data_IF_429683878942
#
_entry.id   IF_429683878942
#
_cell.length_a   1.000
_cell.length_b   1.000
_cell.length_c   1.000
_cell.angle_alpha   90.00
_cell.angle_beta   90.00
_cell.angle_gamma   90.00
#
_symmetry.space_group_name_H-M   'P 1'
#
loop_
_entity.id
_entity.type
_entity.pdbx_description
1 polymer ?
#
# COMPACT_ATOMS: atom_id res chain seq x y z
N UNK A 1 -55.22 29.97 10.90
CA UNK A 1 -54.13 29.18 9.58
C UNK A 1 -53.01 29.60 9.98
N UNK A 2 -52.16 29.73 10.76
CA UNK A 2 -50.33 30.15 10.57
C UNK A 2 -49.89 28.53 10.93
N UNK A 3 -50.68 27.68 11.26
CA UNK A 3 -49.33 27.09 12.05
C UNK A 3 -48.70 25.96 10.81
N UNK A 4 -49.27 25.71 9.45
CA UNK A 4 -49.12 24.72 8.45
C UNK A 4 -47.84 24.94 7.58
N UNK A 5 -47.30 26.36 8.11
CA UNK A 5 -46.15 27.04 7.41
C UNK A 5 -44.67 26.80 7.80
N UNK A 6 -44.63 26.59 8.91
CA UNK A 6 -43.89 26.10 9.99
C UNK A 6 -43.41 24.65 10.19
N UNK A 7 -44.30 23.51 9.93
CA UNK A 7 -44.02 22.46 9.36
C UNK A 7 -42.78 22.29 8.00
N UNK A 8 -42.98 22.73 7.40
CA UNK A 8 -42.17 22.42 6.21
C UNK A 8 -41.03 22.91 6.30
N UNK A 9 -40.22 23.79 6.77
CA UNK A 9 -38.86 24.44 6.80
C UNK A 9 -38.31 23.47 7.68
N UNK A 10 -38.91 22.39 8.97
CA UNK A 10 -38.26 21.86 9.78
C UNK A 10 -37.92 20.62 8.62
N UNK A 11 -38.33 20.20 7.73
CA UNK A 11 -37.99 19.02 6.82
C UNK A 11 -36.89 18.82 5.95
N UNK A 12 -36.49 19.73 5.55
CA UNK A 12 -35.38 20.32 4.67
C UNK A 12 -33.92 20.19 5.12
N UNK A 13 -34.15 20.63 6.69
CA UNK A 13 -32.76 20.38 7.28
C UNK A 13 -32.20 19.13 7.41
N UNK A 14 -33.14 18.05 7.69
CA UNK A 14 -32.76 16.57 7.56
C UNK A 14 -32.25 15.83 6.14
N UNK A 15 -32.26 16.47 5.08
CA UNK A 15 -31.92 16.28 3.81
C UNK A 15 -30.46 16.65 3.38
N UNK A 16 -29.58 17.12 4.09
CA UNK A 16 -28.42 18.08 4.13
C UNK A 16 -27.15 16.58 4.52
N UNK A 17 -26.61 15.62 4.01
CA UNK A 17 -25.21 14.96 3.48
C UNK A 17 -25.38 14.10 5.11
N UNK A 18 -26.17 12.84 4.69
CA UNK A 18 -25.07 11.52 5.26
C UNK A 18 -24.81 11.30 4.09
N UNK A 19 -23.09 12.16 3.39
CA UNK A 19 -22.65 11.87 2.78
C UNK A 19 -21.46 10.30 3.40
N UNK A 20 -22.22 8.99 2.90
CA UNK A 20 -21.00 8.27 3.29
C UNK A 20 -19.58 8.34 3.18
N UNK A 21 -19.15 8.92 4.00
CA UNK A 21 -17.44 8.54 3.74
C UNK A 21 -17.21 7.33 3.65
N UNK A 22 -16.79 6.72 2.62
CA UNK A 22 -16.30 6.17 2.16
C UNK A 22 -14.99 6.18 3.00
N UNK A 23 -14.80 5.58 3.93
CA UNK A 23 -13.39 5.52 4.77
C UNK A 23 -12.54 4.79 3.94
N UNK A 24 -11.71 5.71 2.85
CA UNK A 24 -10.64 5.04 2.02
C UNK A 24 -10.36 4.40 2.89
N UNK A 25 -10.13 2.82 2.67
CA UNK A 25 -9.37 1.60 3.19
C UNK A 25 -7.81 2.28 3.88
N UNK A 26 -6.94 1.83 4.44
CA UNK A 26 -5.69 2.57 4.95
C UNK A 26 -4.68 1.56 3.85
N UNK A 27 -4.30 1.74 2.59
CA UNK A 27 -2.92 1.45 2.08
C UNK A 27 -2.31 0.46 3.15
N UNK A 28 -2.35 -0.54 3.15
CA UNK A 28 -1.21 -1.31 3.70
C UNK A 28 -0.47 -2.37 3.05
N UNK A 29 1.14 -2.29 3.22
CA UNK A 29 1.76 -3.08 2.82
C UNK A 29 2.57 -4.17 3.14
N UNK A 30 3.08 -5.08 2.80
CA UNK A 30 4.26 -6.15 3.50
C UNK A 30 4.96 -7.02 2.40
N UNK A 31 6.09 -6.16 2.24
CA UNK A 31 7.11 -6.81 1.62
C UNK A 31 8.16 -7.38 2.37
N UNK A 32 8.26 -9.07 1.93
CA UNK A 32 9.60 -9.46 2.73
C UNK A 32 9.85 -10.63 1.76
N UNK A 33 11.73 -10.25 1.51
CA UNK A 33 12.35 -10.81 0.66
C UNK A 33 13.46 -11.71 2.15
N UNK A 34 13.73 -12.83 1.73
CA UNK A 34 14.00 -13.69 2.78
C UNK A 34 14.82 -14.82 2.45
N UNK A 35 16.09 -15.40 2.61
CA UNK A 35 17.19 -16.26 2.91
C UNK A 35 17.85 -17.28 4.14
N UNK A 36 18.65 -17.62 4.06
CA UNK A 36 19.19 -18.34 5.45
C UNK A 36 20.35 -17.37 5.64
N UNK A 37 20.89 -16.11 4.72
CA UNK A 37 21.44 -14.97 5.52
C UNK A 37 21.40 -13.78 5.02
N UNK A 38 19.87 -13.47 4.38
CA UNK A 38 19.59 -12.78 3.40
C UNK A 38 17.38 -12.08 4.52
N UNK A 39 17.51 -10.93 4.71
CA UNK A 39 16.36 -10.60 5.15
C UNK A 39 16.38 -8.70 4.87
N UNK A 40 15.16 -9.25 3.79
CA UNK A 40 14.77 -7.52 3.42
C UNK A 40 13.01 -7.85 3.98
N UNK A 41 12.84 -6.71 4.46
CA UNK A 41 11.17 -6.32 5.08
C UNK A 41 10.78 -4.85 4.71
N UNK A 42 9.45 -4.53 4.31
CA UNK A 42 8.79 -3.37 3.77
C UNK A 42 7.30 -3.53 4.44
N UNK A 43 6.98 -2.94 5.53
CA UNK A 43 6.05 -2.40 6.13
C UNK A 43 5.25 -1.19 6.48
N UNK A 44 4.72 -1.14 5.44
CA UNK A 44 3.17 0.32 5.26
C UNK A 44 2.43 -0.15 6.09
N UNK A 45 2.10 0.39 6.98
CA UNK A 45 0.94 0.40 8.07
C UNK A 45 0.43 1.37 8.52
N UNK A 46 -0.97 2.24 8.06
CA UNK A 46 -1.89 3.41 8.19
C UNK A 46 -0.71 4.47 7.75
N UNK A 47 0.04 5.07 8.51
CA UNK A 47 0.41 6.13 7.76
C UNK A 47 1.82 5.85 8.58
N UNK A 48 2.25 4.43 9.02
CA UNK A 48 3.56 4.19 9.38
C UNK A 48 4.50 3.53 8.34
N UNK A 49 5.74 4.16 8.04
CA UNK A 49 6.38 3.04 7.14
C UNK A 49 7.71 2.38 8.13
N UNK A 50 8.66 1.32 8.11
CA UNK A 50 9.20 0.43 8.76
C UNK A 50 9.87 -0.45 7.72
N UNK A 51 11.14 -0.54 7.34
CA UNK A 51 11.87 -1.12 6.67
C UNK A 51 13.19 -1.71 7.54
N UNK A 52 13.30 -3.21 7.66
CA UNK A 52 14.01 -3.85 8.03
C UNK A 52 15.13 -4.50 6.72
N UNK A 53 16.47 -4.26 6.69
CA UNK A 53 17.76 -4.66 6.13
C UNK A 53 18.43 -5.70 7.08
N UNK A 54 18.16 -6.22 7.21
CA UNK A 54 19.43 -7.62 8.26
C UNK A 54 19.64 -7.12 9.37
N UNK A 55 18.39 -6.76 10.37
CA UNK A 55 18.58 -6.09 11.54
C UNK A 55 18.50 -4.59 11.55
N UNK A 56 18.78 -3.97 10.19
CA UNK A 56 18.89 -2.91 10.22
C UNK A 56 17.52 -2.07 10.47
N UNK A 57 17.30 -1.50 10.79
CA UNK A 57 15.43 -1.25 11.12
C UNK A 57 15.23 0.34 10.83
N UNK A 58 14.67 1.11 10.20
CA UNK A 58 14.64 2.66 10.00
C UNK A 58 12.88 2.70 9.99
N UNK A 59 12.13 3.49 10.29
CA UNK A 59 10.98 3.74 10.56
C UNK A 59 10.76 5.55 10.36
N UNK A 60 9.67 5.89 9.98
CA UNK A 60 9.06 7.22 9.59
C UNK A 60 7.61 6.83 9.46
N UNK A 61 7.19 8.31 10.41
CA UNK A 61 5.72 8.65 9.94
C UNK A 61 5.58 9.45 8.72
N UNK A 62 4.44 9.22 7.98
CA UNK A 62 4.17 9.62 6.80
C UNK A 62 3.47 10.62 6.70
N UNK A 63 4.20 12.15 5.83
CA UNK A 63 2.73 13.03 5.93
C UNK A 63 1.62 12.72 5.01
N UNK A 64 0.57 13.61 5.34
CA UNK A 64 -0.54 13.40 4.38
C UNK A 64 -0.09 13.63 2.71
N UNK A 65 0.97 14.40 2.56
CA UNK A 65 1.22 14.74 1.15
C UNK A 65 2.57 13.72 0.83
N UNK A 66 3.20 12.47 1.11
CA UNK A 66 3.52 11.59 1.05
C UNK A 66 2.96 10.14 0.90
N UNK A 67 1.51 10.05 2.03
CA UNK A 67 0.73 9.32 1.59
C UNK A 67 -0.34 9.33 0.36
N UNK A 68 -0.42 10.70 0.08
CA UNK A 68 -1.03 10.88 -1.17
C UNK A 68 -0.26 10.73 -2.53
N UNK A 69 1.02 10.55 -2.48
CA UNK A 69 2.21 10.43 -3.14
C UNK A 69 2.42 8.91 -3.38
N UNK A 70 2.56 8.01 -2.54
CA UNK A 70 1.94 6.46 -2.39
C UNK A 70 0.90 6.38 -3.36
N UNK A 71 -0.49 6.79 -2.97
CA UNK A 71 -1.57 6.78 -3.31
C UNK A 71 -1.35 6.77 -4.87
N UNK A 72 -1.24 8.03 -5.07
CA UNK A 72 -0.74 8.62 -6.76
C UNK A 72 0.15 7.30 -7.74
N UNK A 73 1.17 6.72 -6.97
CA UNK A 73 2.38 6.02 -7.38
C UNK A 73 1.20 4.48 -7.48
N UNK A 74 0.33 3.92 -6.47
CA UNK A 74 -0.45 2.79 -6.52
C UNK A 74 -1.15 3.14 -7.67
N UNK A 75 -1.54 4.11 -7.82
CA UNK A 75 -3.03 4.32 -8.80
C UNK A 75 -2.39 3.93 -10.05
N UNK A 76 -1.53 4.31 -10.19
CA UNK A 76 -0.81 4.39 -11.51
C UNK A 76 -0.15 2.91 -12.58
N UNK A 77 -0.13 1.93 -11.18
CA UNK A 77 0.48 0.87 -11.09
C UNK A 77 -0.73 -0.20 -12.23
N UNK A 78 -0.67 -0.90 -13.31
CA UNK A 78 -1.59 -1.91 -13.50
C UNK A 78 -1.63 -3.24 -13.17
N UNK A 79 -1.77 -3.34 -11.84
CA UNK A 79 -1.39 -4.49 -11.27
C UNK A 79 -1.91 -5.73 -11.81
N UNK A 80 -2.90 -5.92 -13.09
CA UNK A 80 -3.27 -7.28 -13.37
C UNK A 80 -2.34 -7.58 -14.79
N UNK A 81 -1.44 -6.52 -15.15
CA UNK A 81 -0.16 -7.04 -15.78
C UNK A 81 1.41 -7.33 -15.47
N UNK A 82 1.26 -7.19 -14.19
CA UNK A 82 2.23 -7.40 -13.28
C UNK A 82 2.46 -9.11 -12.81
N UNK A 83 3.54 -10.21 -13.24
CA UNK A 83 3.47 -11.56 -12.96
C UNK A 83 4.38 -11.95 -12.12
N UNK A 84 3.99 -12.77 -11.42
CA UNK A 84 5.15 -13.33 -10.40
C UNK A 84 6.42 -13.67 -11.35
N UNK A 85 7.42 -13.56 -10.87
CA UNK A 85 9.05 -14.16 -11.54
C UNK A 85 9.81 -14.35 -10.82
N UNK A 86 8.88 -15.31 -9.73
CA UNK A 86 10.33 -16.10 -8.38
C UNK A 86 10.38 -17.41 -9.18
N UNK A 87 11.39 -17.92 -9.46
CA UNK A 87 11.53 -18.96 -10.13
C UNK A 87 11.62 -20.53 -9.41
N UNK A 88 10.98 -21.36 -8.98
CA UNK A 88 11.39 -22.26 -8.00
C UNK A 88 13.15 -23.11 -8.54
N UNK A 89 13.52 -23.45 -9.34
CA UNK A 89 14.89 -23.82 -9.69
C UNK A 89 15.95 -22.76 -9.56
N UNK A 90 15.54 -21.17 -9.52
CA UNK A 90 16.81 -20.65 -9.21
C UNK A 90 16.63 -20.36 -7.59
N UNK A 91 15.74 -20.59 -7.05
CA UNK A 91 15.63 -20.74 -5.62
C UNK A 91 16.17 -21.66 -4.64
N UNK A 92 15.92 -22.93 -5.74
CA UNK A 92 16.43 -24.03 -5.04
C UNK A 92 18.19 -24.66 -5.02
N UNK A 93 18.63 -23.67 -6.10
CA UNK A 93 20.24 -23.72 -6.17
C UNK A 93 20.78 -22.24 -5.83
N UNK A 94 19.83 -21.40 -4.43
CA UNK A 94 20.43 -20.12 -3.78
C UNK A 94 20.74 -18.52 -5.20
N UNK A 95 20.43 -18.96 -6.05
CA UNK A 95 20.66 -18.10 -7.28
C UNK A 95 19.46 -17.17 -7.05
N UNK A 96 18.40 -17.07 -6.19
CA UNK A 96 17.43 -16.37 -6.44
C UNK A 96 16.92 -16.12 -4.72
N UNK A 97 16.65 -14.50 -4.54
CA UNK A 97 15.64 -14.13 -2.85
C UNK A 97 14.06 -14.11 -3.57
N UNK A 98 13.50 -15.02 -2.87
CA UNK A 98 12.05 -15.25 -3.20
C UNK A 98 11.39 -13.45 -2.13
N UNK A 99 10.91 -12.50 -2.86
CA UNK A 99 10.24 -11.72 -2.32
C UNK A 99 8.80 -11.67 -2.34
N UNK A 100 7.71 -12.17 -1.27
CA UNK A 100 6.64 -11.49 -0.98
C UNK A 100 6.29 -10.62 -0.86
N UNK A 101 4.97 -9.56 -1.94
CA UNK A 101 4.98 -8.91 -2.12
C UNK A 101 3.22 -8.83 -1.58
N UNK A 102 2.57 -8.30 -0.51
CA UNK A 102 1.03 -8.33 -0.78
C UNK A 102 0.90 -6.74 0.03
N UNK A 103 -0.18 -6.55 -0.74
CA UNK A 103 -0.49 -4.76 -1.01
C UNK A 103 -2.41 -5.06 -0.48
N UNK A 104 -2.88 -4.30 0.26
CA UNK A 104 -3.95 -4.19 0.36
C UNK A 104 -4.32 -2.45 0.28
N UNK A 105 -4.66 -2.18 -1.42
CA UNK A 105 -5.12 -0.91 -2.03
C UNK A 105 -6.40 -0.74 -2.37
N UNK A 106 -6.90 0.34 -2.54
CA UNK A 106 -8.13 0.84 -2.86
C UNK A 106 -9.60 -0.62 -2.43
N UNK A 107 -9.17 -1.16 -1.67
CA UNK A 107 -10.27 -2.38 -1.55
C UNK A 107 -9.93 -3.42 -1.82
N UNK A 108 -8.74 -3.57 -2.74
CA UNK A 108 -8.31 -4.57 -3.50
C UNK A 108 -6.83 -5.06 -3.13
N UNK A 109 -6.69 -6.96 -2.56
CA UNK A 109 -5.70 -7.41 -2.26
C UNK A 109 -5.01 -7.81 -3.39
N UNK A 110 -3.79 -7.50 -3.22
CA UNK A 110 -2.82 -8.25 -4.43
C UNK A 110 -1.70 -8.83 -3.62
N UNK A 111 -1.47 -10.13 -4.01
CA UNK A 111 0.14 -10.64 -3.82
C UNK A 111 0.31 -11.39 -4.95
N UNK A 112 1.94 -11.01 -5.08
CA UNK A 112 2.94 -10.87 -6.15
C UNK A 112 4.15 -12.19 -5.39
N UNK A 113 4.33 -12.93 -5.67
CA UNK A 113 6.45 -13.49 -5.74
C UNK A 113 7.16 -13.11 -6.84
N UNK A 114 8.12 -12.75 -6.09
CA UNK A 114 9.27 -11.76 -7.23
C UNK A 114 10.63 -12.28 -6.77
N UNK A 115 10.84 -12.11 -7.78
CA UNK A 115 13.19 -12.49 -6.94
C UNK A 115 13.20 -10.70 -6.90
N UNK A 116 13.84 -11.06 -5.83
CA UNK A 116 14.19 -9.84 -4.93
C UNK A 116 14.98 -8.95 -5.91
N UNK A 117 15.71 -9.60 -7.07
CA UNK A 117 16.75 -9.05 -7.50
C UNK A 117 16.74 -8.40 -9.23
N UNK A 118 15.24 -9.08 -9.36
CA UNK A 118 14.39 -8.77 -10.83
C UNK A 118 13.12 -7.89 -10.53
N UNK A 119 13.05 -7.05 -9.48
CA UNK A 119 11.78 -6.74 -9.25
C UNK A 119 10.94 -6.35 -10.49
N UNK A 120 9.63 -5.82 -11.01
CA UNK A 120 9.47 -5.18 -12.30
C UNK A 120 9.55 -4.17 -12.14
N UNK A 121 10.21 -3.00 -12.92
CA UNK A 121 10.27 -1.37 -12.90
C UNK A 121 8.74 -0.40 -12.18
N UNK A 122 7.70 -0.65 -11.84
CA UNK A 122 7.07 -0.27 -11.24
C UNK A 122 7.02 -0.80 -9.91
N UNK A 123 6.84 -1.76 -9.11
CA UNK A 123 7.64 -2.30 -7.90
C UNK A 123 8.48 -1.51 -7.41
N UNK A 124 9.42 -1.86 -8.12
CA UNK A 124 11.20 -1.59 -7.81
C UNK A 124 11.39 0.43 -7.54
N UNK A 125 10.91 1.28 -8.26
CA UNK A 125 10.40 2.10 -8.35
C UNK A 125 9.59 2.82 -6.99
N UNK A 126 8.32 2.33 -6.43
CA UNK A 126 7.79 1.90 -5.67
C UNK A 126 8.33 1.79 -4.30
N UNK A 127 8.98 0.78 -4.55
CA UNK A 127 10.09 0.91 -3.41
C UNK A 127 11.22 1.67 -2.93
N UNK A 128 11.35 2.36 -4.18
CA UNK A 128 12.62 3.45 -3.89
C UNK A 128 11.87 4.50 -3.04
N UNK A 129 10.98 4.88 -3.68
CA UNK A 129 10.02 5.81 -3.10
C UNK A 129 9.47 6.26 -1.51
N UNK A 130 9.36 4.27 -0.86
CA UNK A 130 9.39 4.32 0.35
C UNK A 130 11.05 4.51 0.91
N UNK A 131 12.00 4.12 0.67
CA UNK A 131 12.94 3.98 0.98
C UNK A 131 13.43 5.68 0.95
N UNK A 132 13.20 6.33 0.21
CA UNK A 132 13.59 7.64 0.58
C UNK A 132 12.64 8.72 2.03
N UNK A 133 11.58 7.66 2.45
CA UNK A 133 11.15 8.66 3.30
C UNK A 133 11.39 7.81 4.57
N UNK A 134 12.26 7.08 4.64
CA UNK A 134 13.25 6.49 6.08
C UNK A 134 14.62 6.91 5.47
N UNK A 135 14.63 7.52 4.99
CA UNK A 135 16.28 7.76 5.16
C UNK A 135 16.75 9.00 5.78
#
# INVERSE_FOLDING_TARGET
MKVFNIAFILLVILSTSCQSQEKDKPTHLNYKAQTRGFLYEIQLENNSIQINNNNMVKTAVLTKNQLIQIDSILNAINFKEIKNNSSTNDLAVDKAIKGVFKLEFNGNSYIFDFNHHMLPNEIDEFIKTLKEYTN
#
